data_IF_773569525579
#
_entry.id   IF_773569525579
#
_cell.length_a   1.000
_cell.length_b   1.000
_cell.length_c   1.000
_cell.angle_alpha   90.00
_cell.angle_beta   90.00
_cell.angle_gamma   90.00
#
_symmetry.space_group_name_H-M   'P 1'
#
loop_
_entity.id
_entity.type
_entity.pdbx_description
1 polymer ?
#
# COMPACT_ATOMS: atom_id res chain seq x y z
N UNK A 1 -9.00 31.94 3.69
CA UNK A 1 -9.59 30.32 3.59
C UNK A 1 -8.71 29.92 3.04
N UNK A 2 -8.51 28.66 2.48
CA UNK A 2 -7.92 27.78 1.46
C UNK A 2 -8.93 26.35 1.85
N UNK A 3 -9.42 26.16 0.28
CA UNK A 3 -9.83 24.86 0.34
C UNK A 3 -8.65 23.61 -0.18
N UNK A 4 -8.61 22.66 0.48
CA UNK A 4 -8.13 21.64 0.85
C UNK A 4 -8.75 20.47 0.44
N UNK A 5 -7.95 19.41 -0.77
CA UNK A 5 -8.68 18.01 -1.26
C UNK A 5 -7.44 17.09 -0.09
N UNK A 6 -8.20 15.83 -0.03
CA UNK A 6 -8.19 15.39 0.82
C UNK A 6 -8.29 13.43 0.63
N UNK A 7 -7.64 12.69 0.19
CA UNK A 7 -7.41 11.94 0.15
C UNK A 7 -7.32 10.59 1.28
N UNK A 8 -7.72 9.49 1.10
CA UNK A 8 -7.97 8.57 2.41
C UNK A 8 -7.42 7.34 1.00
N UNK A 9 -6.56 6.39 1.62
CA UNK A 9 -6.39 4.98 1.04
C UNK A 9 -6.15 4.21 1.84
N UNK A 10 -6.85 2.83 1.92
CA UNK A 10 -6.93 1.55 2.77
C UNK A 10 -5.99 0.42 1.70
N UNK A 11 -4.58 0.09 1.78
CA UNK A 11 -4.55 -0.88 0.97
C UNK A 11 -3.95 -2.45 1.74
N UNK A 12 -4.00 -3.50 0.97
CA UNK A 12 -3.93 -4.83 1.55
C UNK A 12 -2.79 -5.26 0.59
N UNK A 13 -1.75 -5.86 1.04
CA UNK A 13 -0.71 -6.76 0.43
C UNK A 13 -0.17 -7.95 1.01
N UNK A 14 -1.50 -9.19 1.17
CA UNK A 14 -1.35 -10.01 1.90
C UNK A 14 -0.31 -11.19 1.14
N UNK A 15 -0.20 -12.01 0.38
CA UNK A 15 0.06 -12.31 -0.58
C UNK A 15 1.68 -12.50 -0.33
N UNK A 16 2.39 -11.26 -1.22
CA UNK A 16 4.07 -10.92 -0.52
C UNK A 16 4.54 -10.95 0.57
N UNK A 17 3.33 -10.64 1.54
CA UNK A 17 3.81 -10.55 2.82
C UNK A 17 4.04 -11.56 3.44
N UNK A 18 3.33 -12.93 2.70
CA UNK A 18 3.38 -14.10 3.58
C UNK A 18 4.78 -14.69 2.71
N UNK A 19 5.32 -14.12 2.05
CA UNK A 19 6.65 -15.28 1.35
C UNK A 19 7.76 -14.55 1.58
N UNK A 20 7.51 -12.89 1.38
CA UNK A 20 8.70 -12.24 2.41
C UNK A 20 8.12 -11.07 2.90
N UNK A 21 8.09 -11.45 4.49
CA UNK A 21 7.73 -10.46 5.47
C UNK A 21 7.87 -9.07 5.04
N UNK A 22 9.03 -8.62 5.09
CA UNK A 22 9.91 -7.63 5.12
C UNK A 22 9.58 -6.33 3.70
N UNK A 23 9.70 -7.18 2.68
CA UNK A 23 9.67 -6.70 1.60
C UNK A 23 7.81 -6.48 1.01
N UNK A 24 7.37 -7.14 1.56
CA UNK A 24 5.65 -7.40 1.15
C UNK A 24 5.13 -6.18 2.57
N UNK A 25 5.39 -6.11 3.46
CA UNK A 25 4.40 -4.88 4.37
C UNK A 25 5.69 -3.80 4.14
N UNK A 26 7.07 -3.61 3.96
CA UNK A 26 7.07 -2.51 3.36
C UNK A 26 5.97 -1.65 1.98
N UNK A 27 5.98 -2.80 0.62
CA UNK A 27 5.60 -2.29 -0.62
C UNK A 27 3.50 -1.88 0.03
N UNK A 28 3.47 -2.97 1.14
CA UNK A 28 2.31 -2.37 1.53
C UNK A 28 1.93 -0.26 1.89
N UNK A 29 2.63 -0.60 2.84
CA UNK A 29 2.72 1.09 2.66
C UNK A 29 3.34 1.71 1.82
N UNK A 30 3.87 1.72 1.09
CA UNK A 30 4.60 2.14 -0.58
C UNK A 30 3.69 2.54 -1.41
N UNK A 31 2.73 1.53 -1.78
CA UNK A 31 1.52 1.10 -2.45
C UNK A 31 0.52 2.24 -1.48
N UNK A 32 0.05 1.92 -0.82
CA UNK A 32 -0.37 3.25 -0.05
C UNK A 32 -0.53 4.36 0.01
N UNK A 33 1.37 4.90 -0.24
CA UNK A 33 1.62 6.16 -0.62
C UNK A 33 1.07 6.93 -1.91
N UNK A 34 1.47 6.04 -2.81
CA UNK A 34 1.07 6.09 -4.17
C UNK A 34 0.01 6.28 -5.01
N UNK A 35 -0.85 5.76 -4.13
CA UNK A 35 -2.42 6.27 -4.60
C UNK A 35 -2.90 7.64 -4.46
N UNK A 36 -2.76 7.80 -3.53
CA UNK A 36 -3.00 9.84 -2.84
C UNK A 36 -2.04 10.74 -3.88
N UNK A 37 -0.49 9.97 -3.80
CA UNK A 37 0.63 10.92 -4.86
C UNK A 37 -0.11 10.89 -6.56
N UNK A 38 -1.06 9.73 -7.06
CA UNK A 38 -1.59 10.02 -8.18
C UNK A 38 -2.99 11.20 -8.12
N UNK A 39 -3.17 11.28 -6.83
CA UNK A 39 -4.30 12.12 -6.75
C UNK A 39 -3.72 13.79 -6.24
N UNK A 40 -1.85 13.84 -6.70
CA UNK A 40 -0.92 14.86 -6.35
C UNK A 40 -1.16 15.44 -4.72
N UNK A 41 -1.75 14.49 -4.32
CA UNK A 41 -2.14 14.56 -2.15
C UNK A 41 -0.55 14.64 -1.45
N UNK A 42 -0.40 14.93 -0.32
CA UNK A 42 0.75 14.69 0.58
C UNK A 42 0.26 13.91 1.53
N UNK A 43 1.16 12.77 1.73
CA UNK A 43 0.64 11.54 2.76
C UNK A 43 1.19 12.02 3.96
N UNK A 44 0.72 12.09 5.11
CA UNK A 44 1.13 12.60 5.95
C UNK A 44 1.10 12.33 7.28
N UNK A 45 -0.30 10.86 7.61
CA UNK A 45 -0.29 10.27 8.17
C UNK A 45 -0.58 8.77 7.81
N UNK A 46 -0.50 7.93 8.60
CA UNK A 46 -0.96 6.54 8.76
C UNK A 46 -0.73 5.52 9.50
N UNK A 47 -1.81 4.58 9.36
CA UNK A 47 -2.51 4.01 10.52
C UNK A 47 -2.40 2.13 9.41
N UNK A 48 -1.83 1.24 10.36
CA UNK A 48 -1.64 0.05 10.29
C UNK A 48 -2.58 -1.34 11.53
N UNK A 49 -3.33 -1.71 10.51
CA UNK A 49 -4.35 -2.62 11.41
C UNK A 49 -4.35 -4.06 10.57
N UNK A 50 -3.74 -4.98 11.35
CA UNK A 50 -3.07 -6.41 10.71
C UNK A 50 -4.23 -7.39 11.15
N UNK A 51 -4.16 -8.60 10.44
CA UNK A 51 -5.05 -10.31 10.82
C UNK A 51 -3.71 -10.75 11.04
N UNK A 52 -3.24 -11.35 12.24
CA UNK A 52 -2.42 -12.73 11.90
C UNK A 52 -2.95 -14.00 12.49
N UNK A 53 -1.87 -14.70 12.69
CA UNK A 53 -2.24 -15.83 13.33
C UNK A 53 -0.94 -16.20 14.70
N UNK A 54 -1.24 -17.11 15.98
CA UNK A 54 -0.37 -16.66 16.75
C UNK A 54 0.65 -16.58 16.55
N UNK A 55 1.75 -15.71 17.08
CA UNK A 55 3.20 -15.69 16.79
C UNK A 55 3.83 -16.67 18.33
N UNK A 56 3.52 -17.23 18.82
CA UNK A 56 3.76 -18.21 19.96
C UNK A 56 3.67 -19.50 19.46
N UNK A 57 2.76 -19.81 18.49
CA UNK A 57 3.32 -21.43 17.98
C UNK A 57 4.96 -21.87 17.92
N UNK A 58 5.16 -23.16 18.31
CA UNK A 58 6.37 -23.21 17.96
C UNK A 58 6.85 -23.11 16.61
N UNK A 59 7.86 -23.25 15.98
CA UNK A 59 8.70 -23.67 14.90
C UNK A 59 8.01 -25.28 13.98
N UNK A 60 8.32 -25.96 15.04
CA UNK A 60 8.03 -27.65 15.15
C UNK A 60 6.41 -27.85 14.46
N UNK A 61 5.63 -26.51 14.91
CA UNK A 61 4.18 -27.43 14.74
C UNK A 61 3.52 -25.91 13.49
N UNK A 62 4.40 -25.58 12.66
CA UNK A 62 4.36 -24.73 11.87
C UNK A 62 4.05 -25.61 10.31
N UNK A 63 2.79 -25.02 9.76
CA UNK A 63 1.64 -25.04 8.87
C UNK A 63 2.43 -25.60 7.47
N UNK A 64 2.54 -26.86 6.98
CA UNK A 64 3.53 -26.99 5.47
C UNK A 64 3.05 -26.34 5.10
N UNK A 65 4.68 -25.74 4.25
CA UNK A 65 4.08 -24.36 3.13
C UNK A 65 4.35 -23.21 3.45
N UNK A 66 4.60 -23.18 4.56
CA UNK A 66 4.01 -21.74 5.59
C UNK A 66 5.23 -21.22 6.15
N UNK A 67 5.62 -19.78 6.37
CA UNK A 67 6.57 -19.37 7.28
C UNK A 67 5.96 -19.42 8.96
N UNK A 68 7.17 -19.87 9.24
CA UNK A 68 6.35 -19.17 10.68
C UNK A 68 6.01 -18.52 11.25
N UNK A 69 5.21 -18.63 12.32
CA UNK A 69 4.06 -17.54 12.32
C UNK A 69 4.57 -16.03 13.28
N UNK A 70 5.72 -16.22 14.06
CA UNK A 70 6.74 -15.54 14.63
C UNK A 70 7.52 -14.94 13.76
N UNK A 71 7.88 -15.31 12.86
CA UNK A 71 8.71 -14.60 11.52
C UNK A 71 7.82 -14.17 10.86
N UNK A 72 7.09 -13.78 10.91
CA UNK A 72 5.63 -13.73 9.76
C UNK A 72 5.52 -12.24 10.12
N UNK A 73 4.83 -12.44 12.03
CA UNK A 73 4.57 -11.36 12.54
C UNK A 73 5.88 -9.77 12.47
N UNK A 74 7.37 -10.75 13.07
CA UNK A 74 8.05 -9.76 13.32
C UNK A 74 8.59 -8.96 11.90
N UNK A 75 8.87 -10.05 10.57
CA UNK A 75 9.14 -9.71 9.63
C UNK A 75 8.37 -8.28 9.31
N UNK A 76 6.96 -8.47 9.13
CA UNK A 76 5.91 -7.76 8.16
C UNK A 76 5.80 -5.94 9.46
N UNK A 77 6.35 -6.29 10.75
CA UNK A 77 6.03 -4.98 11.46
C UNK A 77 7.24 -4.19 11.66
N UNK A 78 8.58 -4.99 11.36
CA UNK A 78 9.66 -4.64 10.72
C UNK A 78 9.87 -3.73 9.45
N UNK A 79 9.25 -4.28 8.52
CA UNK A 79 9.53 -3.88 7.42
C UNK A 79 8.28 -2.64 7.06
N UNK A 80 7.10 -2.62 7.66
CA UNK A 80 6.38 -1.10 7.24
C UNK A 80 7.02 -0.63 8.56
N UNK A 81 6.99 -0.88 9.58
CA UNK A 81 7.90 0.15 10.65
C UNK A 81 9.53 0.86 9.78
N UNK A 82 9.88 0.21 9.36
CA UNK A 82 11.51 0.24 8.75
C UNK A 82 10.36 1.41 7.15
N UNK A 83 10.18 0.97 6.65
CA UNK A 83 9.22 1.94 5.51
C UNK A 83 8.97 3.80 5.95
N UNK A 84 8.00 3.30 6.38
CA UNK A 84 7.41 4.59 7.30
C UNK A 84 7.93 5.44 8.20
N UNK A 85 9.17 5.19 8.66
CA UNK A 85 10.03 5.63 9.49
C UNK A 85 11.23 6.70 8.93
N UNK A 86 11.94 6.09 7.59
CA UNK A 86 13.05 5.83 6.75
C UNK A 86 12.09 7.39 5.64
N UNK A 87 10.48 7.31 5.37
CA UNK A 87 10.14 8.24 4.66
C UNK A 87 9.57 9.29 5.24
N UNK A 88 9.54 9.54 6.43
CA UNK A 88 9.19 10.05 7.63
C UNK A 88 7.79 10.65 7.80
N UNK A 89 6.92 9.21 7.62
CA UNK A 89 5.27 9.54 7.81
C UNK A 89 5.18 8.93 9.12
N UNK A 90 4.05 9.80 10.02
CA UNK A 90 3.96 9.45 11.41
C UNK A 90 2.83 8.22 11.23
N UNK A 91 3.19 7.05 12.04
CA UNK A 91 1.92 5.90 12.17
C UNK A 91 1.21 5.99 13.35
N UNK A 92 0.64 6.77 13.60
CA UNK A 92 -0.13 7.33 14.83
C UNK A 92 -0.93 5.93 15.65
N UNK A 93 -1.24 4.87 15.13
CA UNK A 93 -1.79 3.71 15.43
C UNK A 93 -1.57 2.33 14.55
N UNK A 94 -0.97 1.66 15.68
CA UNK A 94 -0.93 0.19 15.21
C UNK A 94 -1.29 -0.86 15.63
N UNK A 95 -2.06 -2.19 15.00
CA UNK A 95 -2.80 -3.49 15.62
C UNK A 95 -2.40 -4.42 15.29
N UNK A 96 -2.37 -5.04 15.39
CA UNK A 96 -2.36 -6.71 15.44
C UNK A 96 -3.73 -7.37 15.72
N UNK A 97 -4.16 -7.73 14.99
CA UNK A 97 -5.72 -8.58 15.54
C UNK A 97 -5.71 -10.09 15.21
N UNK A 98 -5.75 -10.89 16.07
CA UNK A 98 -5.63 -12.48 15.85
C UNK A 98 -6.41 -13.21 16.31
N UNK A 99 -6.20 -14.04 14.81
CA UNK A 99 -7.67 -15.23 14.79
C UNK A 99 -6.52 -16.61 14.21
N UNK A 100 -6.78 -17.83 14.63
CA UNK A 100 -6.28 -19.00 14.19
C UNK A 100 -6.52 -19.02 12.50
N UNK A 101 -7.05 -18.46 11.94
CA UNK A 101 -7.59 -18.98 10.26
C UNK A 101 -6.68 -17.84 9.81
N UNK A 102 -6.26 -17.03 10.48
CA UNK A 102 -4.74 -16.42 9.23
C UNK A 102 -3.66 -16.72 9.19
N UNK A 103 -3.24 -18.10 9.94
CA UNK A 103 -2.55 -19.43 9.48
C UNK A 103 -2.44 -19.53 7.80
N UNK A 104 -3.57 -19.68 7.38
CA UNK A 104 -3.91 -19.73 6.20
C UNK A 104 -3.28 -18.54 5.47
N UNK A 105 -3.78 -17.55 5.63
CA UNK A 105 -3.42 -16.42 4.62
C UNK A 105 -3.65 -15.05 5.70
N UNK A 106 -2.63 -14.46 6.22
CA UNK A 106 -2.02 -13.10 6.82
C UNK A 106 -2.63 -12.06 5.66
N UNK A 107 -3.25 -10.92 6.76
CA UNK A 107 -3.64 -10.01 6.47
C UNK A 107 -3.25 -9.10 6.94
N UNK A 108 -2.36 -7.97 6.22
CA UNK A 108 -1.29 -7.22 6.31
C UNK A 108 -2.19 -6.02 5.38
N UNK A 109 -2.90 -5.24 6.08
CA UNK A 109 -3.31 -3.82 6.02
C UNK A 109 -2.83 -2.34 6.60
N UNK A 110 -2.72 -1.37 5.53
CA UNK A 110 -2.42 0.11 5.98
C UNK A 110 -3.15 1.25 5.08
N UNK A 111 -3.64 1.78 6.03
CA UNK A 111 -4.12 2.81 5.87
C UNK A 111 -3.53 4.37 5.81
N UNK A 112 -4.27 5.31 5.10
CA UNK A 112 -2.84 6.15 5.00
C UNK A 112 -4.19 7.73 4.75
N UNK A 113 -3.71 8.57 5.01
CA UNK A 113 -4.62 10.40 4.65
C UNK A 113 -3.39 10.77 4.46
N UNK A 114 -3.61 11.64 2.60
CA UNK A 114 -2.99 12.44 2.00
C UNK A 114 -3.96 13.85 2.11
N UNK A 115 -3.13 14.80 1.94
CA UNK A 115 -3.54 15.99 1.83
C UNK A 115 -2.78 17.48 0.68
N UNK A 116 -3.74 18.01 0.02
CA UNK A 116 -2.96 19.02 -0.61
C UNK A 116 -4.33 20.40 -0.81
N UNK A 117 -3.28 21.64 -1.07
CA UNK A 117 -4.57 22.70 -1.77
C UNK A 117 -4.68 22.44 -2.92
N UNK A 118 -6.35 22.73 -2.91
CA UNK A 118 -6.98 22.69 -3.77
C UNK A 118 -6.45 22.81 -5.02
N UNK A 119 -5.68 24.53 -5.47
CA UNK A 119 -5.23 25.39 -5.99
C UNK A 119 -3.98 24.77 -6.71
N UNK A 120 -2.98 23.77 -5.93
CA UNK A 120 -2.02 23.12 -6.56
C UNK A 120 -2.52 21.55 -7.30
N UNK A 121 -3.95 21.33 -7.40
CA UNK A 121 -3.90 20.03 -8.00
C UNK A 121 -4.60 20.33 -9.82
N UNK A 122 -4.06 20.47 -10.51
CA UNK A 122 -5.21 20.12 -11.81
C UNK A 122 -5.57 18.86 -12.39
N UNK A 123 -6.60 18.37 -12.83
CA UNK A 123 -7.47 17.52 -13.54
C UNK A 123 -7.86 17.82 -15.11
N UNK A 124 -6.92 17.45 -15.93
CA UNK A 124 -6.91 17.69 -17.09
C UNK A 124 -6.94 16.60 -17.86
N UNK A 125 -7.61 16.34 -19.16
CA UNK A 125 -7.60 15.36 -19.81
C UNK A 125 -6.33 15.20 -20.46
N UNK A 126 -6.11 14.06 -21.10
CA UNK A 126 -4.50 13.79 -22.13
C UNK A 126 -4.72 14.02 -23.16
N UNK A 127 -4.12 15.24 -24.16
CA UNK A 127 -4.47 15.24 -25.45
C UNK A 127 -3.50 14.73 -26.09
N UNK A 128 -3.52 14.76 -27.43
CA UNK A 128 -2.52 14.19 -28.61
C UNK A 128 -1.43 15.15 -28.62
N UNK A 129 -0.52 14.36 -28.55
CA UNK A 129 1.06 15.17 -28.57
C UNK A 129 1.54 14.96 -26.99
N UNK A 130 1.18 15.02 -25.65
CA UNK A 130 1.40 14.78 -24.26
C UNK A 130 2.51 13.90 -24.22
N UNK A 131 3.24 13.90 -23.19
CA UNK A 131 4.14 12.89 -23.02
C UNK A 131 4.20 12.56 -22.05
N UNK A 132 4.58 11.57 -21.64
CA UNK A 132 4.50 10.28 -20.39
C UNK A 132 5.66 10.54 -20.29
N UNK A 133 6.12 11.10 -18.93
CA UNK A 133 7.54 10.54 -18.37
C UNK A 133 7.05 9.75 -17.20
N UNK A 134 7.71 8.37 -17.15
CA UNK A 134 8.58 7.56 -16.32
C UNK A 134 9.00 7.92 -14.88
N UNK A 135 9.12 7.88 -13.59
CA UNK A 135 9.60 8.97 -12.55
C UNK A 135 9.55 7.99 -11.46
N UNK A 136 11.00 7.94 -11.03
CA UNK A 136 11.85 7.20 -9.92
C UNK A 136 12.64 5.87 -9.91
N UNK A 137 12.09 4.47 -9.48
CA UNK A 137 12.79 3.77 -9.47
C UNK A 137 12.97 2.79 -11.03
N UNK A 138 14.27 1.90 -11.21
CA UNK A 138 14.26 1.02 -12.15
C UNK A 138 13.46 -0.20 -12.14
N UNK A 139 13.14 -0.86 -12.86
CA UNK A 139 12.47 -1.99 -13.46
C UNK A 139 13.27 -3.08 -13.44
N UNK A 140 13.02 -3.95 -12.70
CA UNK A 140 13.12 -5.20 -12.10
C UNK A 140 12.44 -6.51 -12.53
N UNK A 141 12.41 -7.32 -12.17
CA UNK A 141 11.70 -8.43 -12.58
C UNK A 141 10.49 -8.91 -11.04
N UNK A 142 10.56 -7.42 -10.48
CA UNK A 142 9.51 -7.51 -9.21
C UNK A 142 8.21 -7.44 -9.76
N UNK A 143 7.32 -8.65 -9.18
CA UNK A 143 5.94 -8.87 -9.35
C UNK A 143 5.71 -9.52 -11.01
N UNK A 144 6.60 -10.13 -11.59
CA UNK A 144 6.50 -10.42 -12.88
C UNK A 144 5.53 -11.73 -12.90
N UNK A 145 5.77 -12.62 -11.55
CA UNK A 145 4.64 -13.56 -11.26
C UNK A 145 3.02 -12.80 -11.12
N UNK A 146 3.14 -11.51 -10.70
CA UNK A 146 2.10 -10.66 -10.47
C UNK A 146 0.55 -10.85 -9.81
N UNK A 147 -0.73 -10.55 -10.34
CA UNK A 147 -1.48 -11.01 -9.49
C UNK A 147 -2.13 -12.64 -9.65
N UNK A 148 -1.62 -13.35 -10.63
CA UNK A 148 -2.10 -14.45 -10.82
C UNK A 148 -0.92 -15.33 -9.93
N UNK A 149 -0.16 -15.05 -8.97
CA UNK A 149 0.64 -15.70 -7.98
C UNK A 149 -0.54 -15.62 -6.57
N UNK A 150 -1.18 -14.15 -6.18
CA UNK A 150 -1.69 -13.78 -4.81
C UNK A 150 -3.19 -14.86 -5.35
N UNK A 151 -3.46 -15.45 -6.11
CA UNK A 151 -4.78 -16.39 -5.93
C UNK A 151 -4.09 -17.93 -5.93
N UNK A 152 -2.70 -18.03 -5.75
CA UNK A 152 -1.87 -19.58 -5.79
C UNK A 152 -2.10 -19.95 -4.49
N UNK A 153 -2.71 -21.40 -4.06
CA UNK A 153 -2.05 -22.16 -2.71
C UNK A 153 -0.64 -21.90 -2.69
N UNK A 154 0.21 -21.88 -1.21
CA UNK A 154 1.22 -21.55 -1.46
C UNK A 154 2.15 -23.08 -1.58
N UNK A 155 3.15 -23.40 -1.73
CA UNK A 155 3.64 -24.82 -1.44
C UNK A 155 5.09 -24.36 -1.35
N UNK A 156 6.27 -25.30 -0.68
CA UNK A 156 7.20 -25.25 -0.27
C UNK A 156 8.32 -24.28 -1.06
N UNK A 157 7.83 -24.88 -2.46
CA UNK A 157 8.39 -24.27 -3.86
C UNK A 157 8.03 -22.46 -4.41
N UNK A 158 6.78 -22.25 -3.69
CA UNK A 158 6.54 -21.03 -4.02
C UNK A 158 7.90 -19.96 -2.91
N UNK A 159 7.76 -20.40 -1.73
CA UNK A 159 8.90 -19.33 -0.53
C UNK A 159 10.20 -19.92 -2.05
N UNK A 160 10.95 -20.77 -2.49
CA UNK A 160 12.18 -20.33 -3.36
C UNK A 160 12.17 -19.96 -4.28
N UNK A 161 10.86 -20.01 -5.00
CA UNK A 161 11.14 -19.60 -6.17
C UNK A 161 10.43 -18.37 -6.38
N UNK A 162 9.41 -17.68 -5.61
CA UNK A 162 9.09 -16.41 -5.82
C UNK A 162 9.27 -15.56 -4.75
N UNK A 163 10.07 -15.74 -3.82
CA UNK A 163 10.76 -15.16 -2.55
C UNK A 163 11.95 -13.56 -3.68
N UNK A 164 12.18 -14.01 -4.58
CA UNK A 164 13.11 -13.23 -5.30
C UNK A 164 12.05 -12.08 -5.93
N UNK A 165 10.96 -12.45 -6.37
CA UNK A 165 10.02 -11.60 -7.40
C UNK A 165 9.27 -10.64 -6.51
N UNK A 166 9.05 -11.30 -5.27
CA UNK A 166 8.80 -10.08 -4.09
C UNK A 166 8.90 -8.47 -4.07
N UNK A 167 8.04 -7.24 -4.50
CA UNK A 167 8.21 -6.43 -4.69
C UNK A 167 9.35 -5.95 -3.62
N UNK A 168 10.29 -5.13 -3.26
CA UNK A 168 11.37 -4.61 -2.16
C UNK A 168 11.03 -3.28 -2.27
N UNK A 169 10.47 -2.66 -1.50
CA UNK A 169 10.11 -1.13 -1.17
C UNK A 169 11.75 -0.52 -0.94
N UNK A 170 11.93 0.85 -1.50
CA UNK A 170 12.82 1.87 -1.21
C UNK A 170 12.13 3.47 -0.98
N UNK A 171 11.76 3.00 0.39
CA UNK A 171 11.88 4.37 1.07
C UNK A 171 12.67 5.82 0.97
N UNK A 172 13.55 5.90 0.53
CA UNK A 172 14.40 6.71 -0.12
C UNK A 172 14.12 7.39 -1.01
N UNK A 173 13.44 6.96 -2.31
CA UNK A 173 12.89 6.70 -3.44
C UNK A 173 11.83 7.63 -3.22
N UNK A 174 10.65 6.73 -2.67
CA UNK A 174 9.75 7.40 -2.29
C UNK A 174 9.21 8.98 -1.94
N UNK A 175 10.41 9.22 -0.79
CA UNK A 175 10.62 10.46 -0.03
C UNK A 175 11.04 11.61 -0.96
N UNK A 176 11.63 11.05 -1.88
CA UNK A 176 11.84 12.26 -3.03
C UNK A 176 11.23 12.48 -3.97
N UNK A 177 9.92 11.48 -4.19
CA UNK A 177 8.96 11.35 -5.23
C UNK A 177 7.48 12.64 -4.01
N UNK A 178 7.79 11.84 -3.05
CA UNK A 178 6.71 12.87 -2.15
C UNK A 178 7.03 14.26 -2.09
N UNK A 179 8.60 14.72 -2.17
CA UNK A 179 9.16 15.99 -1.58
C UNK A 179 8.57 16.54 -3.11
N UNK A 180 8.50 15.94 -4.53
CA UNK A 180 8.70 16.42 -5.83
C UNK A 180 7.52 17.30 -6.14
N UNK A 181 6.36 16.00 -5.69
CA UNK A 181 5.04 16.20 -5.97
C UNK A 181 4.26 17.24 -5.25
N UNK A 182 4.97 17.53 -3.97
CA UNK A 182 4.55 18.23 -2.61
C UNK A 182 4.93 19.89 -3.61
N UNK A 183 5.55 19.97 -4.23
CA UNK A 183 5.93 21.39 -5.03
C UNK A 183 4.87 21.87 -5.45
N UNK A 184 4.10 22.73 -5.49
CA UNK A 184 3.13 23.59 -6.37
C UNK A 184 3.25 23.51 -7.64
N UNK A 185 4.38 24.16 -8.39
CA UNK A 185 5.13 24.31 -9.53
C UNK A 185 5.17 23.42 -10.25
N UNK A 186 5.37 22.10 -9.71
CA UNK A 186 5.13 20.48 -10.10
C UNK A 186 4.38 19.90 -10.19
N UNK A 187 2.91 20.04 -9.68
CA UNK A 187 1.93 19.32 -9.16
C UNK A 187 0.89 20.03 -10.45
N UNK A 188 1.02 21.25 -10.80
CA UNK A 188 0.76 22.13 -11.23
C UNK A 188 0.91 21.52 -13.14
N UNK A 189 2.00 21.31 -13.28
CA UNK A 189 2.65 20.98 -14.93
C UNK A 189 1.82 19.18 -14.79
N UNK A 190 0.94 18.43 -13.76
CA UNK A 190 1.17 17.06 -13.63
C UNK A 190 -0.52 17.16 -14.81
N UNK A 191 -0.61 16.82 -16.01
CA UNK A 191 -2.19 16.88 -15.90
C UNK A 191 -2.88 15.42 -15.31
N UNK A 192 -2.17 13.94 -15.43
CA UNK A 192 -2.67 12.98 -14.82
C UNK A 192 -1.78 12.15 -14.45
N UNK A 193 -1.33 11.26 -13.55
CA UNK A 193 -0.68 10.40 -13.16
C UNK A 193 -1.10 9.62 -12.35
N UNK A 194 -0.09 8.32 -12.63
CA UNK A 194 -0.72 6.95 -12.00
C UNK A 194 0.66 6.18 -11.21
N UNK A 195 0.76 5.34 -10.25
CA UNK A 195 1.42 4.61 -9.85
C UNK A 195 1.77 3.36 -10.43
N UNK A 196 3.17 2.82 -10.38
CA UNK A 196 3.10 1.62 -10.89
C UNK A 196 2.87 0.04 -10.05
N UNK A 197 1.96 -0.20 -9.98
CA UNK A 197 1.30 -1.48 -9.21
C UNK A 197 1.14 -2.83 -10.18
N UNK A 198 0.04 -3.83 -10.40
CA UNK A 198 -0.08 -5.10 -10.68
C UNK A 198 -0.25 -4.15 -12.18
N UNK A 199 0.65 -4.81 -12.88
CA UNK A 199 0.27 -4.85 -14.63
C UNK A 199 1.84 -3.92 -15.25
N UNK A 200 2.19 -2.90 -14.15
CA UNK A 200 3.25 -2.62 -14.73
C UNK A 200 2.94 -1.04 -15.54
N UNK A 201 4.21 -1.41 -16.68
CA UNK A 201 3.94 -0.20 -17.80
C UNK A 201 2.48 -0.23 -18.62
N UNK A 202 1.98 -1.69 -18.70
CA UNK A 202 0.81 -1.89 -19.29
C UNK A 202 -0.49 -0.91 -18.74
N UNK A 203 -0.20 -1.15 -17.31
CA UNK A 203 -1.49 -0.52 -16.20
C UNK A 203 -1.51 0.68 -16.22
N UNK A 204 -0.02 0.94 -15.47
CA UNK A 204 0.35 2.76 -15.08
C UNK A 204 0.24 3.27 -16.41
N UNK A 205 0.81 3.22 -17.38
CA UNK A 205 0.86 3.93 -18.59
C UNK A 205 -0.72 4.18 -19.09
N UNK A 206 -0.73 2.76 -19.52
CA UNK A 206 -2.20 2.33 -20.70
C UNK A 206 -3.18 2.92 -20.19
N UNK A 207 -3.47 3.67 -19.00
CA UNK A 207 -4.52 3.84 -18.01
C UNK A 207 -4.77 5.81 -18.50
N UNK A 208 -3.53 6.39 -18.84
CA UNK A 208 -3.47 7.75 -18.45
C UNK A 208 -4.19 8.44 -19.74
N UNK A 209 -4.08 7.20 -21.19
CA UNK A 209 -4.89 7.98 -21.92
C UNK A 209 -5.44 7.09 -22.62
N UNK A 210 -6.70 6.86 -24.05
CA UNK A 210 -7.40 6.17 -24.77
C UNK A 210 -6.44 6.22 -26.13
N UNK A 211 -5.40 6.70 -26.37
CA UNK A 211 -4.56 6.48 -27.34
C UNK A 211 -2.82 6.79 -26.74
N UNK A 212 -2.10 5.70 -26.91
CA UNK A 212 -0.79 5.68 -26.46
C UNK A 212 0.17 4.79 -27.25
N UNK A 213 1.46 5.69 -27.58
CA UNK A 213 2.54 4.53 -28.05
C UNK A 213 3.58 4.82 -27.17
N UNK A 214 3.98 3.47 -26.36
CA UNK A 214 4.88 3.17 -25.23
C UNK A 214 6.25 3.11 -25.51
N UNK A 215 7.61 3.75 -25.51
CA UNK A 215 8.69 3.17 -26.28
C UNK A 215 9.09 2.65 -24.97
N UNK A 216 9.39 0.75 -24.82
CA UNK A 216 10.05 0.20 -23.91
C UNK A 216 11.30 0.55 -23.44
N UNK A 217 11.69 0.41 -25.01
CA UNK A 217 13.33 0.28 -24.69
C UNK A 217 14.02 1.94 -23.74
N UNK A 218 13.27 2.23 -23.78
CA UNK A 218 13.30 3.95 -23.14
C UNK A 218 13.14 3.70 -21.41
N UNK A 219 12.28 2.73 -21.25
CA UNK A 219 11.86 2.00 -19.27
C UNK A 219 13.44 1.77 -19.40
N UNK A 220 13.60 2.88 -17.75
CA UNK A 220 14.87 2.22 -17.20
C UNK A 220 15.04 0.89 -16.54
N UNK A 221 15.92 0.05 -16.41
CA UNK A 221 16.55 -1.17 -15.84
C UNK A 221 17.29 -1.17 -14.96
N UNK A 222 16.95 -2.27 -13.78
CA UNK A 222 18.17 -2.62 -12.52
C UNK A 222 19.37 -3.50 -13.33
N UNK A 223 19.06 -4.38 -14.45
CA UNK A 223 19.73 -4.87 -15.21
C UNK A 223 19.21 -5.47 -16.47
N UNK A 224 20.77 -5.76 -17.07
CA UNK A 224 20.33 -6.50 -18.31
C UNK A 224 19.56 -7.38 -18.33
N UNK A 225 18.94 -8.15 -19.47
CA UNK A 225 18.31 -9.58 -19.80
C UNK A 225 16.94 -9.79 -19.56
N UNK A 226 15.95 -8.19 -18.89
CA UNK A 226 14.81 -7.84 -18.87
C UNK A 226 14.09 -8.17 -20.52
N UNK A 227 13.01 -9.17 -20.95
CA UNK A 227 12.46 -9.27 -22.01
C UNK A 227 11.38 -8.31 -21.85
N UNK A 228 10.83 -8.01 -23.33
CA UNK A 228 9.37 -7.13 -23.75
C UNK A 228 8.38 -7.32 -22.78
N UNK A 229 7.99 -8.80 -22.06
CA UNK A 229 7.26 -9.22 -21.03
C UNK A 229 7.05 -8.33 -19.57
N UNK A 230 8.61 -9.17 -19.33
CA UNK A 230 8.71 -8.63 -17.96
C UNK A 230 8.70 -6.81 -18.00
N UNK A 231 9.17 -6.22 -18.85
CA UNK A 231 9.11 -4.74 -18.86
C UNK A 231 7.81 -4.15 -19.19
N UNK A 232 6.54 -5.01 -19.82
CA UNK A 232 5.65 -4.58 -19.86
C UNK A 232 4.64 -4.65 -18.44
N UNK A 233 5.08 -5.95 -17.51
CA UNK A 233 4.00 -6.12 -16.73
C UNK A 233 4.85 -5.92 -15.13
N UNK A 234 6.08 -5.60 -15.32
CA UNK A 234 6.89 -5.83 -14.23
C UNK A 234 6.04 -4.31 -12.72
N UNK A 235 5.96 -5.15 -11.55
CA UNK A 235 5.44 -3.69 -10.26
C UNK A 235 6.34 -3.80 -9.96
N UNK A 236 8.07 -2.67 -10.01
CA UNK A 236 8.83 -2.61 -9.57
C UNK A 236 8.83 -1.10 -9.37
N UNK A 237 8.46 -0.98 -7.59
CA UNK A 237 7.80 -0.05 -6.62
C UNK A 237 8.63 1.46 -7.11
N UNK A 238 7.99 2.57 -6.46
CA UNK A 238 8.70 3.80 -6.32
C UNK A 238 8.57 4.47 -7.64
N UNK A 239 7.56 3.73 -8.85
CA UNK A 239 7.74 4.42 -9.46
C UNK A 239 6.24 5.40 -10.02
N UNK A 240 6.51 6.31 -10.71
CA UNK A 240 5.11 7.13 -11.34
C UNK A 240 5.38 7.56 -12.67
N UNK A 241 4.13 7.48 -13.28
CA UNK A 241 3.40 7.58 -15.01
C UNK A 241 3.19 9.03 -14.91
N UNK A 242 3.58 10.09 -14.65
CA UNK A 242 3.29 11.79 -15.29
C UNK A 242 2.90 12.05 -16.41
N UNK A 243 1.51 12.74 -16.85
CA UNK A 243 1.60 13.33 -18.62
C UNK A 243 1.33 14.78 -18.16
N UNK A 244 2.53 15.74 -18.75
CA UNK A 244 2.95 16.83 -18.98
C UNK A 244 2.69 17.38 -20.44
N UNK A 245 2.42 18.20 -20.60
CA UNK A 245 2.40 18.91 -21.67
C UNK A 245 3.89 19.12 -22.37
N UNK A 246 4.17 18.88 -23.69
CA UNK A 246 5.29 19.22 -24.29
C UNK A 246 6.57 20.03 -24.21
N UNK A 247 5.45 21.17 -23.82
CA UNK A 247 6.27 22.79 -23.49
C UNK A 247 6.54 22.33 -21.96
N UNK A 248 5.99 21.44 -21.31
CA UNK A 248 6.40 21.89 -19.63
C UNK A 248 7.23 20.28 -19.71
N UNK A 249 7.92 19.27 -20.63
CA UNK A 249 8.91 18.28 -19.97
C UNK A 249 10.22 18.57 -19.67
N UNK A 250 10.96 19.25 -20.21
CA UNK A 250 11.90 20.10 -19.86
C UNK A 250 12.29 20.39 -18.30
N UNK A 251 11.13 21.55 -17.81
CA UNK A 251 10.96 21.86 -16.25
C UNK A 251 10.61 20.77 -15.91
N UNK A 252 9.97 20.38 -15.97
CA UNK A 252 9.23 18.56 -15.26
C UNK A 252 10.70 17.54 -14.83
N UNK A 253 11.58 17.49 -16.06
CA UNK A 253 13.04 16.82 -15.69
C UNK A 253 13.39 17.64 -14.74
N UNK A 254 13.92 18.67 -15.23
CA UNK A 254 14.99 19.82 -14.18
C UNK A 254 14.41 19.57 -12.48
N UNK A 255 13.05 19.56 -12.15
CA UNK A 255 13.00 19.13 -10.87
C UNK A 255 13.15 18.17 -10.43
N UNK A 256 12.86 16.72 -11.56
CA UNK A 256 13.03 15.62 -10.94
C UNK A 256 14.79 15.36 -10.53
N UNK A 257 15.66 16.18 -11.47
CA UNK A 257 16.81 16.03 -11.15
C UNK A 257 17.16 16.74 -9.74
N UNK A 258 16.49 17.96 -9.24
CA UNK A 258 17.14 18.59 -8.48
C UNK A 258 16.58 18.06 -7.00
N UNK A 259 15.67 16.90 -7.17
CA UNK A 259 15.28 15.59 -6.03
C UNK A 259 15.89 14.78 -5.96
N UNK A 260 17.16 14.08 -7.49
CA UNK A 260 17.72 13.10 -7.36
C UNK A 260 16.83 11.72 -7.87
N UNK A 261 16.32 11.95 -8.59
CA UNK A 261 15.23 11.40 -9.30
C UNK A 261 15.48 11.09 -10.58
N UNK A 262 15.31 9.76 -11.41
CA UNK A 262 15.54 9.66 -12.95
C UNK A 262 14.55 9.62 -13.53
N UNK A 263 14.16 10.15 -13.84
CA UNK A 263 12.63 10.79 -15.15
C UNK A 263 13.15 10.49 -16.56
N UNK A 264 12.08 9.73 -17.13
CA UNK A 264 12.54 9.45 -18.64
C UNK A 264 11.31 9.52 -19.18
N UNK A 265 11.15 10.38 -20.65
CA UNK A 265 10.18 10.11 -21.53
C UNK A 265 9.98 9.01 -22.18
N UNK A 266 8.95 8.06 -22.16
CA UNK A 266 9.08 6.72 -22.29
C UNK A 266 7.71 6.27 -23.12
N UNK A 267 6.34 7.60 -23.43
CA UNK A 267 5.08 7.27 -24.71
C UNK A 267 5.03 8.64 -24.46
N UNK A 268 3.85 8.94 -25.96
CA UNK A 268 3.32 9.53 -26.42
C UNK A 268 1.98 9.22 -26.19
N UNK A 269 0.94 10.15 -25.97
CA UNK A 269 -0.10 10.49 -26.36
C UNK A 269 -0.86 10.16 -27.68
N UNK A 270 -1.01 9.64 -28.61
CA UNK A 270 -1.76 9.51 -30.05
C UNK A 270 -3.37 9.92 -30.21
N UNK A 271 -3.64 10.49 -31.27
CA UNK A 271 -5.18 10.69 -31.44
C UNK A 271 -5.54 9.65 -31.62
N UNK A 272 -5.14 7.98 -32.50
CA UNK A 272 -5.63 7.01 -32.14
C UNK A 272 -5.89 6.10 -31.05
N UNK A 273 -7.34 5.24 -31.04
CA UNK A 273 -7.31 4.97 -29.47
C UNK A 273 -7.41 3.43 -29.38
N UNK A 274 -5.63 3.48 -29.50
CA UNK A 274 -5.11 2.05 -29.01
C UNK A 274 -4.14 2.27 -28.31
N UNK A 275 -3.36 1.00 -27.59
CA UNK A 275 -2.46 1.10 -26.50
C UNK A 275 -1.55 0.00 -27.58
N UNK A 276 -0.18 0.89 -27.76
CA UNK A 276 0.37 -0.01 -28.62
C UNK A 276 2.31 0.32 -27.79
N UNK A 277 2.46 -0.67 -27.45
CA UNK A 277 4.04 -1.24 -27.24
C UNK A 277 4.88 -1.52 -27.92
N UNK A 278 5.93 -0.82 -27.86
CA UNK A 278 7.31 -0.94 -28.99
C UNK A 278 8.18 -1.39 -28.45
N UNK A 279 9.04 -2.53 -28.43
CA UNK A 279 10.23 -3.08 -27.97
C UNK A 279 11.07 -3.35 -28.80
N UNK A 280 12.60 -3.16 -28.92
CA UNK A 280 13.03 -3.36 -30.26
C UNK A 280 12.83 -3.16 -31.79
N UNK A 281 12.39 -2.24 -31.52
CA UNK A 281 11.77 -1.61 -32.67
C UNK A 281 10.74 -2.37 -33.90
N UNK A 282 9.96 -3.24 -32.64
CA UNK A 282 9.32 -4.23 -33.20
C UNK A 282 7.44 -3.84 -32.12
N UNK A 283 6.69 -3.61 -32.83
CA UNK A 283 5.12 -3.63 -32.10
C UNK A 283 4.56 -4.68 -31.49
N UNK A 284 5.17 -5.50 -30.03
CA UNK A 284 4.98 -6.21 -28.98
C UNK A 284 3.29 -6.47 -28.42
N UNK A 285 2.42 -4.99 -28.68
CA UNK A 285 1.22 -5.41 -28.07
C UNK A 285 0.64 -3.87 -28.80
N UNK A 286 -0.60 -4.51 -29.81
CA UNK A 286 -1.35 -3.01 -30.46
C UNK A 286 -2.62 -3.53 -30.23
N UNK A 287 -3.22 -3.12 -29.35
CA UNK A 287 -4.97 -3.42 -28.67
C UNK A 287 -5.56 -1.83 -28.78
N UNK A 288 -6.79 -2.17 -29.39
CA UNK A 288 -7.80 -0.98 -29.66
C UNK A 288 -8.14 -0.60 -27.65
N UNK A 289 -9.09 0.69 -27.78
CA UNK A 289 -9.41 0.80 -26.26
C UNK A 289 -10.44 0.36 -26.39
N UNK A 290 -11.64 -0.26 -27.38
CA UNK A 290 -12.74 -0.68 -27.46
C UNK A 290 -12.11 -1.92 -27.17
N UNK A 291 -11.79 -2.71 -27.10
CA UNK A 291 -11.16 -4.48 -26.85
C UNK A 291 -11.01 -4.10 -24.89
N UNK A 292 -10.22 -2.86 -24.99
CA UNK A 292 -9.29 -2.70 -23.41
C UNK A 292 -10.69 -2.84 -23.02
N UNK A 293 -11.76 -1.75 -22.48
CA UNK A 293 -12.97 -1.18 -21.67
C UNK A 293 -13.66 -2.20 -22.09
N UNK A 294 -13.72 -3.55 -22.83
CA UNK A 294 -15.29 -4.74 -22.44
C UNK A 294 -15.28 -5.29 -21.17
N UNK A 295 -14.27 -4.44 -20.17
CA UNK A 295 -14.49 -5.24 -18.67
C UNK A 295 -14.87 -7.05 -18.56
N UNK A 296 -14.24 -7.77 -19.59
CA UNK A 296 -14.83 -9.06 -19.37
C UNK A 296 -15.89 -9.40 -19.88
N UNK A 297 -16.34 -10.84 -19.12
CA UNK A 297 -17.31 -11.30 -19.11
C UNK A 297 -18.65 -10.44 -18.46
N UNK A 298 -19.45 -10.49 -18.50
CA UNK A 298 -20.92 -9.70 -17.62
C UNK A 298 -21.30 -11.02 -16.83
N UNK A 299 -21.11 -10.46 -15.48
CA UNK A 299 -21.17 -11.58 -14.52
C UNK A 299 -22.61 -11.15 -13.56
N UNK A 300 -23.58 -12.26 -13.76
CA UNK A 300 -24.60 -11.82 -12.42
C UNK A 300 -24.81 -13.14 -11.50
N UNK A 301 -24.69 -13.25 -10.07
CA UNK A 301 -25.34 -13.98 -9.39
C UNK A 301 -26.00 -13.47 -8.54
N UNK A 302 -26.89 -14.59 -7.93
CA UNK A 302 -28.02 -14.26 -6.62
C UNK A 302 -27.98 -14.93 -5.64
N UNK A 303 -27.52 -14.53 -4.16
CA UNK A 303 -27.49 -14.65 -3.36
C UNK A 303 -28.51 -14.42 -2.20
N UNK A 304 -28.32 -15.54 -1.41
CA UNK A 304 -29.51 -15.40 -0.50
C UNK A 304 -28.45 -15.29 0.45
N UNK A 305 -28.90 -14.82 1.60
CA UNK A 305 -28.66 -14.15 3.11
C UNK A 305 -29.44 -14.78 4.13
N UNK A 306 -28.91 -15.03 4.31
CA UNK A 306 -30.16 -15.59 5.73
C UNK A 306 -29.61 -14.81 7.23
N UNK A 307 -30.75 -14.37 8.01
CA UNK A 307 -30.65 -14.08 8.91
C UNK A 307 -29.73 -15.18 10.23
N UNK A 308 -28.41 -14.34 10.50
CA UNK A 308 -27.54 -14.76 11.53
C UNK A 308 -28.99 -15.49 12.90
N UNK A 309 -28.31 -16.76 13.05
CA UNK A 309 -29.38 -17.45 14.63
C UNK A 309 -28.79 -16.80 15.54
N UNK A 310 -29.67 -15.99 16.78
CA UNK A 310 -29.51 -15.22 17.85
C UNK A 310 -28.53 -15.79 19.02
N UNK A 311 -28.79 -17.18 18.95
CA UNK A 311 -27.55 -18.37 19.57
C UNK A 311 -25.65 -17.94 18.96
N UNK A 312 -25.90 -17.85 17.79
CA UNK A 312 -24.90 -17.50 17.54
C UNK A 312 -24.27 -16.39 17.13
N UNK A 313 -24.60 -15.70 18.41
CA UNK A 313 -24.10 -14.08 18.63
C UNK A 313 -23.15 -14.37 19.07
N UNK A 314 -21.64 -13.66 19.07
CA UNK A 314 -20.52 -13.89 19.81
C UNK A 314 -20.48 -12.81 21.10
N UNK A 315 -21.12 -12.42 20.62
CA UNK A 315 -20.86 -11.21 22.15
C UNK A 315 -21.96 -11.87 23.46
N UNK A 316 -22.77 -13.29 23.30
CA UNK A 316 -22.91 -14.11 24.18
C UNK A 316 -22.46 -15.07 24.50
N UNK A 317 -21.09 -15.35 24.07
CA UNK A 317 -19.74 -16.45 24.05
C UNK A 317 -18.97 -15.40 24.72
N UNK A 318 -17.97 -16.24 25.57
CA UNK A 318 -16.74 -16.36 26.56
C UNK A 318 -16.04 -16.80 24.65
N UNK A 319 -15.21 -15.91 24.51
CA UNK A 319 -14.11 -16.25 23.04
C UNK A 319 -12.62 -16.99 23.34
N UNK A 320 -12.31 -17.05 24.66
CA UNK A 320 -11.08 -17.64 25.56
C UNK A 320 -11.57 -18.88 26.28
N UNK A 321 -11.31 -20.00 25.73
CA UNK A 321 -11.70 -21.25 26.36
C UNK A 321 -10.96 -21.32 28.03
N UNK A 322 -9.71 -20.25 28.13
CA UNK A 322 -9.50 -20.85 30.03
C UNK A 322 -9.83 -19.86 30.75
N UNK A 323 -11.05 -18.51 30.09
CA UNK A 323 -11.38 -17.65 31.00
C UNK A 323 -12.58 -18.22 31.35
N UNK A 324 -13.72 -19.11 30.11
CA UNK A 324 -14.83 -20.01 30.78
C UNK A 324 -14.64 -21.04 31.86
N UNK A 325 -13.50 -21.77 31.35
CA UNK A 325 -12.98 -22.57 32.51
C UNK A 325 -12.57 -22.10 33.88
N UNK A 326 -12.25 -21.07 33.96
CA UNK A 326 -11.98 -20.49 35.21
C UNK A 326 -13.46 -19.51 35.96
N UNK A 327 -14.18 -19.37 35.11
CA UNK A 327 -15.26 -18.45 35.79
C UNK A 327 -16.45 -19.90 36.09
N UNK A 328 -16.64 -20.95 35.08
CA UNK A 328 -16.83 -22.27 35.83
C UNK A 328 -16.91 -22.78 37.20
N UNK A 329 -14.87 -22.64 37.58
CA UNK A 329 -14.65 -22.70 38.39
C UNK A 329 -14.96 -21.62 39.98
N UNK A 330 -15.43 -20.81 39.57
CA UNK A 330 -15.82 -19.59 40.06
C UNK A 330 -14.30 -18.97 40.64
N UNK A 331 -13.34 -19.16 40.04
CA UNK A 331 -11.69 -18.76 40.15
C UNK A 331 -11.64 -16.82 39.41
N UNK A 332 -12.00 -16.02 40.18
CA UNK A 332 -12.05 -14.47 38.87
C UNK A 332 -10.62 -14.11 38.53
N UNK A 333 -9.39 -14.52 39.65
CA UNK A 333 -8.73 -14.64 39.79
C UNK A 333 -8.18 -15.09 38.37
N UNK A 334 -7.90 -16.75 38.44
CA UNK A 334 -7.60 -17.57 37.02
C UNK A 334 -8.33 -16.23 35.56
N UNK A 335 -9.53 -16.05 35.77
CA UNK A 335 -9.90 -15.48 34.74
C UNK A 335 -9.35 -14.54 34.22
N UNK A 336 -9.49 -13.38 35.40
CA UNK A 336 -8.75 -11.83 34.78
C UNK A 336 -7.31 -11.91 34.04
N UNK A 337 -6.67 -13.03 34.63
CA UNK A 337 -5.32 -13.77 34.30
C UNK A 337 -5.23 -14.20 32.80
N UNK A 338 -6.35 -15.17 32.42
CA UNK A 338 -6.13 -15.42 31.16
C UNK A 338 -6.67 -14.85 30.23
N UNK A 339 -7.86 -13.97 30.17
CA UNK A 339 -7.96 -12.63 29.25
C UNK A 339 -6.96 -11.68 29.17
N UNK A 340 -6.13 -11.51 30.37
CA UNK A 340 -5.25 -10.26 30.09
C UNK A 340 -3.46 -10.86 29.34
N UNK A 341 -3.59 -12.35 29.39
CA UNK A 341 -3.17 -12.98 28.35
C UNK A 341 -3.32 -13.52 26.87
N UNK A 342 -4.46 -13.38 26.51
CA UNK A 342 -5.38 -13.39 25.14
C UNK A 342 -4.04 -12.48 24.53
N UNK A 343 -4.14 -12.94 23.23
CA UNK A 343 -3.10 -11.68 22.28
C UNK A 343 -3.56 -10.55 21.64
N UNK A 344 -5.40 -10.85 22.11
CA UNK A 344 -6.37 -9.65 21.37
C UNK A 344 -6.32 -8.42 22.29
N UNK A 345 -5.90 -9.05 23.99
CA UNK A 345 -6.37 -7.85 25.00
C UNK A 345 -5.00 -7.71 25.74
N UNK A 346 -3.98 -8.30 25.68
CA UNK A 346 -2.96 -7.77 26.07
C UNK A 346 -1.88 -7.05 25.18
N UNK A 347 -1.37 -6.10 26.16
CA UNK A 347 -0.56 -4.60 25.09
C UNK A 347 0.71 -5.27 24.54
N UNK A 348 0.11 -4.66 23.42
CA UNK A 348 0.88 -4.71 22.32
C UNK A 348 1.95 -3.55 22.36
N UNK A 349 2.54 -2.59 23.01
CA UNK A 349 3.04 -1.29 23.26
C UNK A 349 4.45 -1.77 22.62
N UNK A 350 5.29 -2.85 22.64
CA UNK A 350 5.99 -3.17 22.20
C UNK A 350 6.89 -2.79 20.28
N UNK A 351 5.23 -3.67 20.19
CA UNK A 351 4.70 -3.50 18.66
C UNK A 351 4.62 -1.74 17.83
N UNK A 352 3.78 -1.26 18.63
CA UNK A 352 3.64 0.10 18.52
C UNK A 352 5.29 0.61 18.76
N UNK A 353 6.15 0.19 19.28
CA UNK A 353 7.33 1.95 19.58
C UNK A 353 8.34 1.03 18.44
N UNK A 354 7.59 0.27 17.48
CA UNK A 354 8.65 0.40 16.67
C UNK A 354 8.35 1.31 15.33
N UNK A 355 7.06 2.27 15.58
CA UNK A 355 6.66 3.18 14.31
C UNK A 355 6.83 4.31 14.98
N UNK A 356 7.52 5.48 14.00
CA UNK A 356 7.65 6.63 15.04
C UNK A 356 5.81 7.33 14.75
N UNK A 357 5.59 7.79 15.75
CA UNK A 357 4.17 8.50 15.95
C UNK A 357 4.03 10.05 15.65
N UNK A 358 5.12 10.36 15.85
CA UNK A 358 5.20 11.90 15.93
C UNK A 358 5.76 12.15 14.94
N UNK A 359 6.30 11.82 14.40
CA UNK A 359 7.39 12.52 12.97
C UNK A 359 6.64 13.82 12.19
N UNK A 360 7.49 14.36 11.83
CA UNK A 360 6.54 15.72 11.46
C UNK A 360 5.54 16.73 11.81
N UNK A 361 5.58 16.23 13.19
CA UNK A 361 5.04 17.07 14.59
C UNK A 361 3.81 17.73 13.96
N UNK A 362 2.64 16.95 13.40
CA UNK A 362 1.42 16.86 13.25
C UNK A 362 0.95 16.23 13.58
N UNK A 363 1.49 15.07 14.50
CA UNK A 363 0.23 14.34 15.38
C UNK A 363 -0.16 14.92 16.68
N UNK A 364 -1.88 14.95 16.37
CA UNK A 364 -2.69 15.20 17.60
C UNK A 364 -2.42 14.81 19.09
N UNK A 365 -2.41 13.14 18.72
CA UNK A 365 -2.72 11.66 19.80
C UNK A 365 -1.83 11.04 19.58
N UNK A 366 -1.23 10.80 20.76
CA UNK A 366 0.57 9.77 20.46
C UNK A 366 -0.49 8.66 20.58
N UNK A 367 -0.03 7.20 20.23
CA UNK A 367 -0.28 6.16 20.65
C UNK A 367 -1.33 5.49 21.66
N UNK A 368 -1.03 6.22 22.96
CA UNK A 368 -1.07 6.17 23.85
C UNK A 368 -0.99 7.11 25.06
N UNK A 369 -2.30 7.94 25.44
CA UNK A 369 -2.79 8.86 26.50
C UNK A 369 -2.99 8.29 27.78
N UNK A 370 -2.94 9.50 28.81
CA UNK A 370 -3.52 9.55 29.75
C UNK A 370 -2.37 9.68 30.60
N UNK A 371 -2.36 9.98 31.89
CA UNK A 371 -1.73 10.21 33.05
C UNK A 371 -0.20 9.11 32.85
N UNK A 372 -0.08 8.14 32.73
CA UNK A 372 0.82 7.47 32.63
C UNK A 372 1.45 6.49 31.19
N UNK A 373 0.64 7.40 30.28
CA UNK A 373 0.65 7.19 28.70
C UNK A 373 0.47 5.29 28.53
N UNK A 374 -0.41 4.93 28.78
CA UNK A 374 -0.46 3.45 28.90
C UNK A 374 -2.02 3.19 28.24
N UNK A 375 -2.87 4.09 28.09
CA UNK A 375 -4.09 3.57 27.68
C UNK A 375 -4.10 3.86 26.43
N UNK A 376 -4.67 3.11 25.17
CA UNK A 376 -4.51 3.24 23.97
C UNK A 376 -5.48 4.13 23.28
N UNK A 377 -5.04 4.72 22.55
CA UNK A 377 -5.91 5.68 21.46
C UNK A 377 -7.28 5.61 20.95
N UNK A 378 -6.91 4.26 19.65
CA UNK A 378 -7.61 3.73 19.07
C UNK A 378 -8.10 4.33 17.89
N UNK A 379 -7.42 5.44 17.62
CA UNK A 379 -7.62 6.12 16.47
C UNK A 379 -6.21 7.16 16.36
N UNK A 380 -5.82 7.55 15.27
CA UNK A 380 -4.85 8.28 14.40
C UNK A 380 -5.75 9.77 14.53
N UNK A 381 -5.07 11.11 14.58
CA UNK A 381 -5.70 12.14 14.58
C UNK A 381 -4.56 12.88 14.39
N UNK A 382 -4.48 13.74 13.46
CA UNK A 382 -3.29 15.21 12.63
C UNK A 382 -3.78 15.98 11.91
N UNK A 383 -2.92 16.85 12.05
CA UNK A 383 -3.16 18.30 11.69
C UNK A 383 -2.57 18.27 10.17
N UNK A 384 -3.63 19.03 9.49
CA UNK A 384 -3.62 19.30 7.90
C UNK A 384 -2.30 19.26 7.86
N UNK A 385 -1.28 19.12 6.72
CA UNK A 385 0.49 19.78 6.82
C UNK A 385 0.26 20.89 5.75
N UNK A 386 0.34 21.95 6.30
CA UNK A 386 -0.33 23.51 5.72
C UNK A 386 1.29 23.60 5.26
N UNK A 387 1.50 24.44 4.60
CA UNK A 387 3.07 24.83 4.00
C UNK A 387 3.09 25.71 4.35
N UNK A 388 2.55 26.80 5.04
CA UNK A 388 2.72 28.20 5.56
C UNK A 388 1.73 28.01 6.81
N UNK A 389 2.46 29.03 7.50
CA UNK A 389 1.54 29.46 8.56
C UNK A 389 0.79 28.15 9.87
N UNK A 390 0.13 28.45 9.93
CA UNK A 390 -0.46 27.24 11.42
C UNK A 390 -2.04 26.76 10.89
N UNK A 391 -2.34 25.72 11.66
CA UNK A 391 -3.73 25.10 11.29
C UNK A 391 -4.12 24.62 12.70
N UNK A 392 -5.28 24.52 13.24
CA UNK A 392 -6.16 24.07 13.92
C UNK A 392 -7.07 22.69 13.47
N UNK A 393 -7.16 22.62 11.66
CA UNK A 393 -7.57 22.08 11.44
C UNK A 393 -7.51 20.08 11.37
N UNK A 394 -8.10 18.96 11.69
CA UNK A 394 -7.35 17.74 11.67
C UNK A 394 -8.23 16.53 11.08
N UNK A 395 -7.66 15.79 10.81
CA UNK A 395 -8.42 14.67 9.72
C UNK A 395 -8.27 13.86 11.16
N UNK A 396 -8.84 12.42 11.19
CA UNK A 396 -8.96 11.49 12.00
C UNK A 396 -9.43 10.23 10.74
N UNK A 397 -8.65 9.29 11.56
CA UNK A 397 -8.80 8.03 10.89
C UNK A 397 -9.26 6.85 12.39
N UNK A 398 -10.18 6.24 12.22
CA UNK A 398 -10.60 5.01 13.03
C UNK A 398 -10.72 3.81 12.65
N UNK A 399 -11.27 2.27 13.27
CA UNK A 399 -10.84 1.77 12.40
C UNK A 399 -12.21 0.72 13.26
N UNK A 400 -13.08 -0.63 12.08
CA UNK A 400 -13.52 -1.58 13.34
C UNK A 400 -13.75 -2.79 12.29
N UNK A 401 -13.03 -3.89 13.06
CA UNK A 401 -12.28 -4.69 12.38
C UNK A 401 -12.18 -5.92 13.79
N UNK A 402 -13.20 -6.67 13.29
CA UNK A 402 -13.29 -8.23 14.45
C UNK A 402 -13.60 -9.45 13.27
N UNK A 403 -12.26 -10.55 13.33
CA UNK A 403 -12.43 -11.55 12.85
C UNK A 403 -13.52 -12.72 12.95
N UNK A 404 -13.72 -12.65 14.33
CA UNK A 404 -14.53 -13.23 15.05
C UNK A 404 -16.21 -13.05 15.07
N UNK A 405 -16.40 -12.18 13.97
CA UNK A 405 -17.67 -11.48 13.69
C UNK A 405 -18.14 -11.93 12.19
#
# INVERSE_FOLDING_TARGET
>A
TEEWLVNFKNETHNHPTEIEPFGGAATCLGGAIRDPLSGRTYVYQAMRVTGAADPTVSVEDTLKGKLPQKKLVRGAASGYSSYGNQIGLATGYVKEVYHPDYVAKRMEIGAVMGAAPRASVIREDSDPGDIIILLGGRTGRDGCGGATGSSKVHTEASIETCGAEVQKGNAPTERKIQRLFRREEVSKIIKKCNDFGAGGVSVAIGELADGLVVDMDKVPKKYAGLDGTELAISESQERMAVVVDPKDVDTFLGYAAEENLEAVEVAVVTKEPRLVLKWRGKEVVNLSRAFLDTNGAHQETNVYVDMPVKEDNYLNKVAVPAVEEALEKNDVKAAILAELNDLNVCSQKGLVEMFDSSIGAGSVYMPYGGKYQLTETQTMVAKLPVLKGKTDVVTMMSYGFDPYL
#
